data_IF_041812976421
#
_entry.id   IF_041812976421
#
_cell.length_a   1.000
_cell.length_b   1.000
_cell.length_c   1.000
_cell.angle_alpha   90.00
_cell.angle_beta   90.00
_cell.angle_gamma   90.00
#
_symmetry.space_group_name_H-M   'P 1'
#
loop_
_entity.id
_entity.type
_entity.pdbx_description
1 polymer ?
#
# COMPACT_ATOMS: atom_id res chain seq x y z
N UNK A 1 -6.15 -23.50 54.95
CA UNK A 1 -7.01 -22.97 53.85
C UNK A 1 -6.12 -22.76 52.76
N UNK A 2 -6.09 -23.14 50.98
CA UNK A 2 -5.22 -22.73 50.61
C UNK A 2 -6.13 -21.55 49.57
N UNK A 3 -5.17 -20.62 49.21
CA UNK A 3 -5.64 -20.03 48.49
C UNK A 3 -6.17 -20.00 47.47
N UNK A 4 -7.65 -19.87 46.63
CA UNK A 4 -7.83 -19.79 45.58
C UNK A 4 -7.43 -18.73 44.55
N UNK A 5 -6.35 -19.87 43.67
CA UNK A 5 -5.71 -19.04 42.43
C UNK A 5 -6.87 -18.13 41.64
N UNK A 6 -6.76 -16.84 40.94
CA UNK A 6 -7.21 -16.45 40.73
C UNK A 6 -7.56 -17.20 39.17
N UNK A 7 -8.39 -17.44 38.65
CA UNK A 7 -8.34 -17.47 36.81
C UNK A 7 -7.81 -16.60 36.20
N UNK A 8 -6.50 -16.76 35.30
CA UNK A 8 -6.03 -16.14 34.21
C UNK A 8 -6.84 -15.95 33.09
N UNK A 9 -7.12 -14.18 33.55
CA UNK A 9 -8.21 -14.05 32.34
C UNK A 9 -7.44 -13.73 31.14
N UNK A 10 -8.22 -14.44 30.09
CA UNK A 10 -7.68 -14.84 29.06
C UNK A 10 -7.46 -13.41 28.46
N UNK A 11 -5.80 -13.55 27.50
CA UNK A 11 -5.43 -12.21 26.76
C UNK A 11 -5.92 -12.50 25.09
N UNK A 12 -5.94 -11.52 24.90
CA UNK A 12 -6.84 -11.15 23.37
C UNK A 12 -5.77 -11.92 22.16
N UNK A 13 -4.23 -12.22 22.71
CA UNK A 13 -3.80 -13.23 21.94
C UNK A 13 -4.22 -14.71 22.12
N UNK A 14 -4.16 -14.97 23.07
CA UNK A 14 -4.89 -16.45 23.57
C UNK A 14 -6.25 -16.43 22.98
N UNK A 15 -7.48 -15.64 23.13
CA UNK A 15 -8.52 -15.77 22.25
C UNK A 15 -8.19 -16.09 20.80
N UNK A 16 -7.31 -15.17 20.27
CA UNK A 16 -7.09 -14.89 19.09
C UNK A 16 -6.43 -16.59 18.46
N UNK A 17 -5.75 -17.10 19.41
CA UNK A 17 -4.95 -18.31 19.18
C UNK A 17 -6.22 -19.35 18.74
N UNK A 18 -7.44 -18.64 19.89
CA UNK A 18 -8.27 -20.32 20.44
C UNK A 18 -9.46 -19.70 18.63
N UNK A 19 -9.87 -18.87 18.62
CA UNK A 19 -10.61 -18.60 17.85
C UNK A 19 -10.28 -19.03 16.02
N UNK A 20 -9.29 -18.76 15.65
CA UNK A 20 -8.26 -19.25 14.54
C UNK A 20 -7.80 -20.21 14.45
N UNK A 21 -7.68 -21.19 15.46
CA UNK A 21 -7.50 -22.29 15.09
C UNK A 21 -8.72 -23.32 15.11
N UNK A 22 -9.65 -22.63 15.60
CA UNK A 22 -11.18 -23.14 14.98
C UNK A 22 -12.19 -22.98 13.66
N UNK A 23 -11.54 -21.59 13.54
CA UNK A 23 -11.40 -20.89 11.93
C UNK A 23 -10.82 -20.06 11.69
N UNK A 24 -9.76 -20.74 10.91
CA UNK A 24 -8.89 -19.81 10.02
C UNK A 24 -8.75 -18.42 9.35
N UNK A 25 -10.30 -18.42 8.26
CA UNK A 25 -11.08 -17.60 7.95
C UNK A 25 -11.78 -16.37 8.66
N UNK A 26 -11.85 -16.22 9.70
CA UNK A 26 -12.23 -15.34 10.66
C UNK A 26 -11.67 -13.73 10.20
N UNK A 27 -12.73 -12.77 9.94
CA UNK A 27 -12.14 -11.70 9.73
C UNK A 27 -12.26 -10.79 11.14
N UNK A 28 -11.20 -9.55 11.17
CA UNK A 28 -11.01 -9.07 12.09
C UNK A 28 -12.69 -7.98 12.82
N UNK A 29 -13.48 -8.22 12.22
CA UNK A 29 -14.63 -7.50 12.95
C UNK A 29 -15.25 -8.80 13.20
N UNK A 30 -15.23 -10.05 12.70
CA UNK A 30 -15.88 -11.17 13.35
C UNK A 30 -15.37 -11.53 14.62
N UNK A 31 -13.95 -10.97 14.66
CA UNK A 31 -13.17 -11.67 15.94
C UNK A 31 -13.95 -10.69 17.16
N UNK A 32 -13.96 -9.45 16.36
CA UNK A 32 -14.08 -8.40 17.86
C UNK A 32 -15.37 -8.18 18.00
N UNK A 33 -16.37 -8.59 16.88
CA UNK A 33 -17.91 -8.89 17.80
C UNK A 33 -17.59 -10.31 18.42
N UNK A 34 -17.01 -11.61 18.39
CA UNK A 34 -16.81 -12.28 19.46
C UNK A 34 -15.97 -12.35 20.53
N UNK A 35 -14.88 -11.13 20.74
CA UNK A 35 -14.38 -10.69 21.82
C UNK A 35 -15.34 -9.75 22.82
N UNK A 36 -15.71 -8.54 22.19
CA UNK A 36 -17.42 -8.11 22.98
C UNK A 36 -18.40 -8.91 23.41
N UNK A 37 -19.43 -9.97 22.70
CA UNK A 37 -20.10 -11.08 22.61
C UNK A 37 -19.55 -11.76 24.22
N UNK A 38 -18.02 -12.15 23.91
CA UNK A 38 -17.29 -12.97 25.50
C UNK A 38 -17.39 -12.03 26.61
N UNK A 39 -17.66 -10.63 26.60
CA UNK A 39 -17.47 -10.09 27.76
C UNK A 39 -16.18 -9.92 28.24
N UNK A 40 -15.40 -9.51 26.78
CA UNK A 40 -14.22 -8.65 27.09
C UNK A 40 -14.17 -6.80 26.93
N UNK A 41 -13.38 -6.73 27.52
CA UNK A 41 -13.25 -4.78 27.09
C UNK A 41 -12.13 -4.47 26.09
N UNK A 42 -12.48 -3.55 25.70
CA UNK A 42 -11.82 -2.93 24.82
C UNK A 42 -11.58 -3.88 23.17
N UNK A 43 -10.86 -3.64 21.79
CA UNK A 43 -10.80 -4.49 20.98
C UNK A 43 -9.59 -5.20 20.49
N UNK A 44 -9.98 -6.20 19.82
CA UNK A 44 -8.19 -6.75 19.11
C UNK A 44 -8.13 -5.72 18.08
N UNK A 45 -6.64 -5.75 17.79
CA UNK A 45 -5.93 -4.36 17.17
C UNK A 45 -6.05 -5.29 15.23
N UNK A 46 -6.23 -4.83 14.22
CA UNK A 46 -5.99 -5.60 13.27
C UNK A 46 -4.75 -5.99 13.19
N UNK A 47 -3.68 -5.35 13.68
CA UNK A 47 -3.02 -5.28 14.31
C UNK A 47 -2.25 -6.84 15.17
N UNK A 48 -2.55 -6.84 16.77
CA UNK A 48 -2.58 -8.61 17.55
C UNK A 48 -3.14 -9.38 16.67
N UNK A 49 -4.38 -9.01 15.47
CA UNK A 49 -5.07 -10.23 14.75
C UNK A 49 -3.77 -11.21 13.52
N UNK A 50 -3.30 -9.99 12.57
CA UNK A 50 -2.57 -10.50 11.91
C UNK A 50 -1.03 -11.25 12.55
N UNK A 51 -0.83 -10.68 13.61
CA UNK A 51 0.63 -11.51 14.30
C UNK A 51 0.58 -12.57 14.43
N UNK A 52 -0.75 -12.78 14.78
CA UNK A 52 -1.05 -14.38 15.84
C UNK A 52 -1.58 -15.41 14.96
N UNK A 53 -1.76 -14.97 13.47
CA UNK A 53 -2.14 -15.68 12.27
C UNK A 53 -0.61 -16.17 11.64
N UNK A 54 0.19 -15.03 11.78
CA UNK A 54 2.00 -15.49 11.00
C UNK A 54 2.59 -16.73 12.02
N UNK A 55 2.10 -16.13 13.43
CA UNK A 55 2.77 -16.99 14.58
C UNK A 55 1.79 -18.13 13.77
N UNK A 56 0.72 -19.01 13.82
CA UNK A 56 0.25 -20.28 13.80
C UNK A 56 0.18 -20.37 12.01
N UNK A 57 1.52 -19.90 12.03
CA UNK A 57 1.25 -20.03 10.70
C UNK A 57 0.51 -20.51 9.57
N UNK A 58 -1.11 -19.40 9.79
CA UNK A 58 -2.13 -19.29 9.11
C UNK A 58 -1.83 -18.25 7.86
N UNK A 59 -0.83 -18.66 6.48
CA UNK A 59 -1.09 -18.05 5.60
C UNK A 59 -2.09 -17.37 5.11
N UNK A 60 -1.88 -16.42 4.68
CA UNK A 60 -3.55 -15.38 4.10
C UNK A 60 -3.21 -16.13 2.78
N UNK A 61 -3.88 -16.95 2.59
CA UNK A 61 -3.86 -17.93 1.15
C UNK A 61 -4.61 -16.47 0.55
N UNK A 62 -4.39 -15.61 -0.26
CA UNK A 62 -5.51 -14.92 -1.14
C UNK A 62 -5.81 -15.79 -2.25
N UNK A 63 -6.75 -16.30 -1.86
CA UNK A 63 -8.44 -17.06 -2.43
C UNK A 63 -8.21 -15.39 -3.58
N UNK A 64 -7.96 -15.30 -4.65
CA UNK A 64 -8.71 -14.00 -5.75
C UNK A 64 -10.76 -14.80 -5.61
N UNK A 65 -11.01 -13.78 -4.81
CA UNK A 65 -12.33 -13.15 -4.63
C UNK A 65 -12.50 -12.19 -5.25
N UNK A 66 -13.19 -12.26 -6.62
CA UNK A 66 -13.21 -10.82 -7.46
C UNK A 66 -14.10 -10.35 -6.76
N UNK A 67 -13.43 -9.26 -6.37
CA UNK A 67 -14.43 -7.63 -5.41
C UNK A 67 -16.12 -7.79 -6.54
N UNK A 68 -16.86 -8.55 -5.81
CA UNK A 68 -18.19 -8.00 -6.01
C UNK A 68 -18.77 -6.99 -5.50
N UNK A 69 -17.65 -5.45 -5.39
CA UNK A 69 -18.36 -4.55 -5.76
C UNK A 69 -18.85 -4.49 -7.05
N UNK A 70 -20.12 -4.24 -7.06
CA UNK A 70 -21.47 -3.66 -8.14
C UNK A 70 -20.41 -2.72 -8.77
N UNK A 71 -20.16 -3.02 -10.09
CA UNK A 71 -19.46 -1.30 -10.83
C UNK A 71 -20.48 -0.52 -10.53
N UNK A 72 -19.24 0.59 -9.80
CA UNK A 72 -19.97 1.76 -9.83
C UNK A 72 -20.06 2.42 -11.25
N UNK A 73 -21.58 2.67 -11.14
CA UNK A 73 -21.60 3.21 -12.41
C UNK A 73 -21.85 4.46 -12.37
N UNK A 74 -20.39 5.21 -12.65
CA UNK A 74 -20.15 6.27 -12.59
C UNK A 74 -21.21 7.24 -13.79
N UNK A 75 -21.42 7.97 -13.12
CA UNK A 75 -22.51 9.10 -13.89
C UNK A 75 -21.80 10.11 -14.13
N UNK A 76 -21.20 10.75 -15.40
CA UNK A 76 -20.95 11.76 -16.31
C UNK A 76 -21.59 13.26 -15.48
N UNK A 77 -20.78 13.99 -14.87
CA UNK A 77 -21.46 15.37 -14.68
C UNK A 77 -21.59 15.92 -15.62
N UNK A 78 -22.38 15.65 -16.86
CA UNK A 78 -23.08 16.69 -17.78
C UNK A 78 -23.92 17.63 -16.84
N UNK A 79 -23.97 18.88 -16.98
CA UNK A 79 -24.11 19.72 -18.07
C UNK A 79 -23.69 21.24 -17.28
N UNK A 80 -23.08 22.18 -17.53
CA UNK A 80 -23.37 24.05 -17.43
C UNK A 80 -22.41 24.21 -19.33
N UNK A 81 -23.28 24.24 -19.93
CA UNK A 81 -22.55 25.30 -20.94
C UNK A 81 -22.48 24.58 -22.25
N UNK A 82 -23.08 24.38 -22.97
CA UNK A 82 -23.01 23.91 -24.33
C UNK A 82 -22.30 25.02 -25.14
N UNK A 83 -21.50 24.98 -25.64
CA UNK A 83 -20.46 25.45 -26.59
C UNK A 83 -20.16 24.54 -27.95
N UNK A 84 -21.09 24.47 -29.07
CA UNK A 84 -21.05 23.57 -29.79
C UNK A 84 -19.45 23.74 -30.69
N UNK A 85 -19.15 22.38 -30.67
CA UNK A 85 -17.60 22.22 -31.73
C UNK A 85 -17.68 21.01 -32.73
N UNK A 86 -17.52 22.12 -33.77
CA UNK A 86 -17.48 21.33 -34.99
C UNK A 86 -16.54 20.25 -34.94
N UNK A 87 -16.29 19.58 -35.87
CA UNK A 87 -15.51 18.46 -35.99
C UNK A 87 -14.20 18.51 -36.73
N UNK A 88 -13.07 18.81 -35.91
CA UNK A 88 -11.82 19.16 -36.06
C UNK A 88 -10.59 18.71 -36.54
N UNK A 89 -9.72 18.53 -37.49
CA UNK A 89 -9.01 17.83 -38.30
C UNK A 89 -8.16 16.49 -37.64
N UNK A 90 -7.89 15.78 -37.56
CA UNK A 90 -6.67 14.73 -37.14
C UNK A 90 -4.94 15.62 -36.58
N UNK A 91 -5.31 15.24 -35.16
CA UNK A 91 -4.41 15.97 -34.72
C UNK A 91 -3.03 15.09 -33.65
N UNK A 92 -2.07 15.05 -33.78
CA UNK A 92 -0.82 14.63 -33.66
C UNK A 92 -1.36 13.44 -32.60
N UNK A 93 -0.66 12.51 -32.46
CA UNK A 93 -0.38 11.66 -31.55
C UNK A 93 0.28 12.04 -30.26
N UNK A 94 -0.88 12.67 -28.87
CA UNK A 94 -0.72 13.13 -28.00
C UNK A 94 -0.22 11.45 -27.79
N UNK A 95 1.09 11.64 -26.69
CA UNK A 95 1.49 10.46 -25.84
C UNK A 95 0.41 9.52 -24.94
N UNK A 96 0.75 8.38 -24.63
CA UNK A 96 -0.38 7.63 -23.56
C UNK A 96 0.09 7.52 -22.02
N UNK A 97 -0.34 7.65 -21.39
CA UNK A 97 -1.11 7.39 -19.91
C UNK A 97 -1.19 6.46 -18.61
N UNK A 98 -0.62 5.87 -18.33
CA UNK A 98 -1.13 4.18 -17.11
C UNK A 98 -1.56 5.31 -15.57
N UNK A 99 -3.26 5.58 -15.37
CA UNK A 99 -3.72 5.09 -14.41
C UNK A 99 -3.35 4.40 -13.28
N UNK A 100 -3.03 4.68 -12.64
CA UNK A 100 -2.75 3.38 -11.06
C UNK A 100 -3.01 4.18 -9.65
N UNK A 101 -3.83 3.20 -9.47
CA UNK A 101 -3.99 3.09 -7.52
C UNK A 101 -3.38 2.75 -6.93
N UNK A 102 -2.32 3.08 -6.12
CA UNK A 102 -1.59 2.53 -5.26
C UNK A 102 -2.11 2.34 -3.47
N UNK A 103 -2.40 1.35 -3.65
CA UNK A 103 -3.06 1.47 -1.87
C UNK A 103 -2.63 0.50 -1.00
N UNK A 104 -1.73 1.35 0.14
CA UNK A 104 -1.15 0.51 0.97
C UNK A 104 -1.98 -0.38 2.30
N UNK A 105 -1.84 -1.74 1.99
CA UNK A 105 -2.57 -2.52 2.55
C UNK A 105 -2.17 -3.04 4.44
N UNK A 106 -2.93 -3.42 4.68
CA UNK A 106 -3.35 -3.63 6.22
C UNK A 106 -3.32 -2.74 7.35
N UNK A 107 -3.38 -1.32 6.40
CA UNK A 107 -3.57 0.14 7.08
C UNK A 107 -5.00 0.66 7.09
N UNK A 108 -5.78 0.83 8.49
CA UNK A 108 -6.91 1.31 8.51
C UNK A 108 -7.26 3.07 9.07
N UNK A 109 -7.88 4.13 8.59
CA UNK A 109 -8.28 3.92 7.20
C UNK A 109 -7.27 4.03 6.17
N UNK A 110 -7.81 3.58 4.90
CA UNK A 110 -6.91 3.32 3.57
C UNK A 110 -5.72 4.31 3.31
N UNK A 111 -4.65 3.80 3.43
CA UNK A 111 -3.88 5.09 2.62
C UNK A 111 -3.29 5.12 1.30
N UNK A 112 -3.57 6.14 0.76
CA UNK A 112 -3.88 5.40 -0.93
C UNK A 112 -3.04 6.64 -1.94
N UNK A 113 -2.75 6.45 -3.09
CA UNK A 113 -2.37 7.77 -3.88
C UNK A 113 -2.85 6.96 -5.57
N UNK A 114 -4.01 7.95 -5.87
CA UNK A 114 -3.87 8.01 -7.62
C UNK A 114 -3.05 8.66 -8.21
N UNK A 115 -2.21 7.65 -9.44
CA UNK A 115 -0.95 8.72 -9.81
C UNK A 115 -1.30 8.45 -11.80
N UNK A 116 -0.82 8.94 -12.16
CA UNK A 116 -0.38 9.07 -14.17
C UNK A 116 0.86 8.92 -14.20
N UNK A 117 1.21 7.95 -15.36
CA UNK A 117 2.62 7.62 -15.49
C UNK A 117 2.82 7.59 -16.68
N UNK A 118 3.57 7.83 -17.40
CA UNK A 118 4.05 7.56 -18.99
C UNK A 118 4.51 6.38 -18.45
N UNK A 119 4.40 5.34 -19.87
CA UNK A 119 5.30 4.52 -19.86
C UNK A 119 6.60 4.23 -19.50
N UNK A 120 7.22 3.49 -18.58
CA UNK A 120 8.43 3.27 -17.83
C UNK A 120 8.27 2.13 -17.38
N UNK A 121 9.79 1.80 -17.28
CA UNK A 121 10.74 0.85 -16.52
C UNK A 121 9.91 0.58 -14.80
N UNK A 122 9.81 -0.92 -14.60
CA UNK A 122 9.29 -1.16 -13.02
C UNK A 122 9.98 -0.88 -12.07
N UNK A 123 11.11 -0.58 -12.45
CA UNK A 123 12.39 0.13 -11.35
C UNK A 123 11.60 1.85 -10.82
N UNK A 124 11.38 2.27 -12.42
CA UNK A 124 11.21 3.90 -12.41
C UNK A 124 9.03 3.92 -11.89
N UNK A 125 8.67 3.27 -12.17
CA UNK A 125 7.51 3.17 -11.16
C UNK A 125 7.97 3.18 -9.83
N UNK A 126 8.78 2.15 -9.52
CA UNK A 126 9.12 1.86 -7.90
C UNK A 126 9.76 3.58 -7.61
N UNK A 127 10.09 4.09 -7.81
CA UNK A 127 10.76 5.83 -7.62
C UNK A 127 9.45 6.66 -7.52
N UNK A 128 8.48 6.39 -8.62
CA UNK A 128 7.10 6.86 -8.90
C UNK A 128 6.35 6.74 -7.82
N UNK A 129 6.03 5.04 -7.03
CA UNK A 129 5.57 5.32 -5.53
C UNK A 129 6.45 5.42 -4.65
N UNK A 130 7.11 5.08 -4.38
CA UNK A 130 8.40 6.07 -3.20
C UNK A 130 8.07 7.63 -2.60
N UNK A 131 8.18 8.48 -4.35
CA UNK A 131 8.12 9.63 -3.67
C UNK A 131 6.63 9.87 -4.09
N UNK A 132 5.50 9.63 -4.04
CA UNK A 132 4.04 9.62 -3.84
C UNK A 132 4.20 9.17 -2.42
N UNK A 133 4.59 8.39 -1.91
CA UNK A 133 4.92 8.00 -0.30
C UNK A 133 5.34 8.64 0.40
N UNK A 134 6.67 9.49 0.31
CA UNK A 134 7.11 10.43 1.06
C UNK A 134 8.37 9.34 1.91
N UNK A 135 8.48 8.09 1.02
CA UNK A 135 9.67 7.50 1.04
C UNK A 135 10.75 7.71 0.89
N UNK A 136 11.96 6.96 1.02
CA UNK A 136 13.10 7.43 1.16
C UNK A 136 14.32 6.74 -0.33
N UNK A 137 13.33 5.24 -0.42
CA UNK A 137 13.94 4.44 -1.23
C UNK A 137 15.14 3.97 -0.33
N UNK A 138 15.12 3.39 1.13
CA UNK A 138 16.47 3.27 1.41
C UNK A 138 16.65 1.81 1.64
N UNK A 139 15.14 0.72 1.22
CA UNK A 139 15.26 -0.89 1.50
C UNK A 139 15.42 -0.97 0.22
N UNK A 140 14.87 -2.92 -0.29
CA UNK A 140 15.08 -3.49 -0.77
C UNK A 140 13.64 -3.62 -1.27
N UNK A 141 12.87 -3.84 -2.85
CA UNK A 141 11.86 -3.66 -3.11
C UNK A 141 11.65 -5.07 -4.26
N UNK A 142 10.11 -5.45 -4.32
CA UNK A 142 9.81 -6.34 -5.35
C UNK A 142 8.54 -5.87 -6.09
N UNK A 143 8.12 -5.99 -7.02
CA UNK A 143 7.06 -6.55 -8.05
C UNK A 143 6.54 -7.82 -7.61
N UNK A 144 5.20 -8.08 -7.40
CA UNK A 144 4.26 -9.27 -7.61
C UNK A 144 3.79 -9.41 -8.69
N UNK A 145 3.99 -10.01 -9.91
CA UNK A 145 2.43 -9.78 -11.03
C UNK A 145 2.44 -11.47 -11.60
N UNK A 146 1.02 -11.36 -11.72
CA UNK A 146 0.94 -13.00 -11.79
C UNK A 146 2.00 -13.66 -11.22
N UNK A 147 2.10 -13.97 -10.39
CA UNK A 147 2.94 -14.96 -9.19
C UNK A 147 4.29 -14.80 -9.93
N UNK A 148 4.69 -13.78 -10.77
CA UNK A 148 6.30 -13.60 -10.29
C UNK A 148 6.78 -12.57 -10.00
N UNK A 149 8.00 -12.45 -9.81
CA UNK A 149 9.15 -11.68 -9.08
C UNK A 149 9.72 -10.43 -9.71
N UNK A 150 9.82 -9.70 -9.80
CA UNK A 150 10.18 -8.63 -10.35
C UNK A 150 11.42 -7.25 -9.02
N UNK A 151 12.24 -7.44 -9.33
CA UNK A 151 13.15 -6.75 -8.22
C UNK A 151 14.59 -6.19 -9.20
N UNK A 152 15.06 -5.13 -8.71
CA UNK A 152 16.49 -4.70 -8.53
C UNK A 152 17.19 -5.75 -8.49
N UNK A 153 18.66 -5.23 -9.25
CA UNK A 153 19.65 -6.10 -10.11
C UNK A 153 20.27 -6.97 -8.99
N UNK A 154 20.37 -6.67 -7.69
CA UNK A 154 21.22 -7.19 -6.44
C UNK A 154 20.05 -8.43 -6.23
N UNK A 155 18.70 -8.12 -6.12
CA UNK A 155 17.74 -9.43 -6.35
C UNK A 155 18.11 -10.34 -7.49
N UNK A 156 18.35 -10.11 -8.55
CA UNK A 156 18.51 -11.04 -9.89
C UNK A 156 19.67 -11.58 -9.79
N UNK A 157 19.98 -12.85 -9.71
CA UNK A 157 20.84 -14.20 -9.58
C UNK A 157 20.25 -15.61 -9.02
N UNK A 158 20.97 -16.29 -9.10
CA UNK A 158 20.74 -17.67 -8.68
C UNK A 158 21.54 -17.59 -7.18
N UNK A 159 19.98 -17.84 -6.58
CA UNK A 159 20.00 -17.86 -4.67
C UNK A 159 20.30 -19.24 -4.84
N UNK A 160 21.12 -19.77 -3.77
CA UNK A 160 21.17 -20.75 -4.04
C UNK A 160 20.25 -21.75 -2.65
N UNK A 161 19.51 -21.09 -2.13
CA UNK A 161 18.10 -20.89 -1.29
C UNK A 161 17.04 -21.00 -2.40
N UNK A 162 16.32 -21.92 -1.80
CA UNK A 162 14.60 -21.71 -2.26
C UNK A 162 13.96 -20.28 -2.70
N UNK A 163 14.98 -19.36 -2.77
CA UNK A 163 14.04 -17.63 -3.16
C UNK A 163 13.79 -17.38 -4.33
N UNK A 164 12.84 -16.67 -4.53
CA UNK A 164 11.56 -16.42 -5.95
C UNK A 164 12.98 -16.25 -7.06
N UNK A 165 12.72 -16.46 -7.68
CA UNK A 165 13.42 -15.89 -9.21
C UNK A 165 12.70 -14.81 -9.45
N UNK A 166 14.07 -13.55 -9.60
CA UNK A 166 13.67 -12.24 -9.60
C UNK A 166 13.80 -12.64 -11.01
N UNK A 167 12.73 -11.67 -12.34
CA UNK A 167 12.96 -10.99 -12.97
C UNK A 167 13.71 -9.20 -13.08
N UNK A 168 14.58 -9.12 -13.79
CA UNK A 168 15.19 -7.43 -13.59
C UNK A 168 14.21 -6.22 -13.59
N UNK A 169 13.97 -5.49 -12.90
CA UNK A 169 12.70 -4.40 -12.87
C UNK A 169 13.13 -3.46 -13.29
N UNK A 170 14.77 -3.18 -13.48
CA UNK A 170 15.18 -2.10 -14.47
C UNK A 170 14.89 -2.26 -15.98
N UNK A 171 14.84 -3.15 -16.64
CA UNK A 171 14.85 -3.26 -18.02
C UNK A 171 13.37 -4.02 -18.45
N UNK A 172 12.65 -3.87 -17.31
CA UNK A 172 10.87 -4.39 -17.42
C UNK A 172 10.22 -3.22 -17.60
N UNK A 173 9.48 -3.27 -18.53
CA UNK A 173 8.60 -1.98 -19.36
C UNK A 173 7.16 -2.40 -18.66
N UNK A 174 6.86 -1.52 -17.74
CA UNK A 174 5.50 -1.16 -17.46
C UNK A 174 3.92 -1.64 -18.68
N UNK A 175 4.29 -1.11 -19.82
CA UNK A 175 3.83 -1.56 -20.97
C UNK A 175 3.79 -3.25 -21.41
N UNK A 176 4.72 -3.83 -20.80
CA UNK A 176 4.84 -5.14 -21.35
C UNK A 176 4.50 -5.84 -20.13
N UNK A 177 4.09 -5.25 -19.29
CA UNK A 177 3.15 -6.06 -17.69
C UNK A 177 1.23 -5.69 -17.73
N UNK A 178 1.07 -5.01 -18.61
CA UNK A 178 -0.17 -4.22 -18.62
C UNK A 178 -1.12 -4.93 -19.78
N UNK A 179 -2.11 -5.18 -19.46
CA UNK A 179 -3.02 -5.48 -20.31
C UNK A 179 -2.56 -4.68 -21.54
N UNK A 180 -3.05 -5.18 -23.19
CA UNK A 180 -2.84 -4.32 -23.99
C UNK A 180 -4.38 -3.83 -24.61
N UNK A 181 -5.41 -4.34 -23.98
CA UNK A 181 -7.01 -3.95 -24.32
C UNK A 181 -6.92 -2.81 -23.00
N UNK A 182 -6.66 -2.55 -22.16
CA UNK A 182 -6.44 -1.40 -21.79
C UNK A 182 -7.31 -1.72 -20.00
N UNK A 183 -7.56 -2.96 -19.69
CA UNK A 183 -9.04 -3.45 -19.26
C UNK A 183 -8.22 -3.38 -17.32
N UNK A 184 -8.70 -3.05 -16.32
CA UNK A 184 -7.72 -3.00 -14.86
C UNK A 184 -7.10 -4.44 -14.82
N UNK A 185 -6.17 -3.96 -13.88
CA UNK A 185 -5.28 -5.12 -13.55
C UNK A 185 -4.20 -5.05 -12.36
N UNK A 186 -4.43 -5.82 -11.50
CA UNK A 186 -3.86 -5.96 -10.09
C UNK A 186 -2.78 -6.53 -9.99
N UNK A 187 -1.74 -5.97 -9.12
CA UNK A 187 -0.63 -6.67 -8.97
C UNK A 187 -0.04 -6.18 -7.42
N UNK A 188 0.69 -6.91 -7.46
CA UNK A 188 1.25 -6.27 -6.03
C UNK A 188 2.67 -5.77 -5.85
N UNK A 189 3.38 -4.93 -5.31
CA UNK A 189 4.64 -4.12 -4.80
C UNK A 189 5.06 -4.33 -3.45
N UNK A 190 6.06 -4.96 -2.80
CA UNK A 190 6.74 -5.05 -1.61
C UNK A 190 7.67 -3.73 -1.31
N UNK A 191 7.27 -3.05 -0.27
CA UNK A 191 8.88 -2.44 0.36
C UNK A 191 9.27 -2.75 1.13
N UNK A 192 11.00 -2.43 1.32
CA UNK A 192 11.10 -2.92 3.01
C UNK A 192 10.97 -4.74 3.49
N UNK A 193 11.50 -5.52 2.76
CA UNK A 193 11.14 -6.58 3.37
C UNK A 193 11.35 -6.96 4.80
N UNK A 194 11.98 -6.06 5.81
CA UNK A 194 12.02 -6.13 7.18
C UNK A 194 10.23 -5.93 7.63
N UNK A 195 10.47 -4.28 7.24
CA UNK A 195 9.12 -4.22 7.86
C UNK A 195 8.10 -4.24 7.13
N UNK A 196 7.74 -4.90 5.50
CA UNK A 196 6.83 -5.42 4.33
C UNK A 196 5.71 -4.59 4.39
N UNK A 197 6.31 -3.19 3.85
CA UNK A 197 5.41 -2.15 3.24
C UNK A 197 4.86 -2.52 1.94
N UNK A 198 3.77 -3.83 2.00
CA UNK A 198 2.59 -4.50 0.96
C UNK A 198 1.38 -2.80 0.35
N UNK A 199 2.09 -2.95 -1.29
CA UNK A 199 0.98 -2.06 -1.30
C UNK A 199 0.01 -3.33 -3.05
N UNK A 200 -1.01 -3.31 -2.91
CA UNK A 200 -1.82 -3.38 -4.31
C UNK A 200 -1.86 -2.05 -5.37
N UNK A 201 -1.48 -2.51 -6.33
CA UNK A 201 -1.05 -1.59 -7.67
C UNK A 201 -2.38 -2.21 -8.66
N UNK A 202 -3.29 -1.02 -8.70
CA UNK A 202 -4.87 -1.17 -9.81
C UNK A 202 -4.36 -0.45 -10.78
N UNK A 203 -4.14 -0.93 -11.67
CA UNK A 203 -4.17 -0.55 -12.77
C UNK A 203 -5.85 -0.08 -13.27
N UNK A 204 -5.96 1.03 -13.82
CA UNK A 204 -7.05 1.79 -13.96
C UNK A 204 -7.47 1.67 -15.31
N UNK A 205 -6.66 1.77 -16.21
CA UNK A 205 -6.42 2.06 -17.68
C UNK A 205 -5.57 3.09 -18.42
N UNK A 206 -5.86 3.08 -19.51
CA UNK A 206 -4.88 4.22 -20.08
C UNK A 206 -5.53 5.43 -20.49
N UNK A 207 -5.31 6.46 -20.55
CA UNK A 207 -5.82 7.64 -20.94
C UNK A 207 -4.67 8.18 -22.26
N UNK A 208 -5.37 9.15 -23.36
CA UNK A 208 -4.58 10.34 -23.99
C UNK A 208 -3.59 11.18 -23.20
N UNK A 209 -2.36 11.43 -22.82
CA UNK A 209 -1.56 12.55 -22.25
C UNK A 209 -2.74 13.99 -22.78
N UNK A 210 -2.72 14.61 -21.44
CA UNK A 210 -3.18 16.11 -21.80
C UNK A 210 -2.05 17.04 -22.63
N UNK A 211 -2.61 17.98 -23.98
CA UNK A 211 -1.57 18.68 -24.12
C UNK A 211 -1.01 19.15 -23.50
N UNK A 212 0.24 19.61 -22.74
CA UNK A 212 0.85 20.76 -22.19
C UNK A 212 1.35 19.99 -21.01
N UNK A 213 0.32 18.98 -20.47
CA UNK A 213 0.61 18.32 -19.07
C UNK A 213 1.90 17.22 -19.20
N UNK A 214 3.15 17.88 -18.05
CA UNK A 214 3.86 17.03 -17.86
C UNK A 214 4.13 15.98 -16.78
N UNK A 215 4.08 14.60 -16.91
CA UNK A 215 4.13 13.31 -15.72
C UNK A 215 5.05 13.10 -15.44
N UNK A 216 5.41 12.44 -13.93
CA UNK A 216 4.66 12.13 -13.65
C UNK A 216 3.14 12.76 -12.80
N UNK A 217 1.70 12.72 -12.65
CA UNK A 217 1.07 13.29 -11.98
C UNK A 217 0.48 12.65 -10.79
N UNK A 218 0.25 13.26 -9.20
CA UNK A 218 -1.06 12.61 -8.18
C UNK A 218 -2.27 13.25 -8.61
N UNK A 219 -3.12 12.73 -8.81
CA UNK A 219 -4.65 13.15 -8.94
C UNK A 219 -5.35 13.31 -7.33
N UNK A 220 -5.31 12.34 -6.97
CA UNK A 220 -5.77 12.38 -5.35
C UNK A 220 -5.07 11.51 -4.60
N UNK A 221 -5.63 11.20 -3.69
CA UNK A 221 -5.23 10.42 -2.52
C UNK A 221 -5.62 10.67 -1.21
N UNK A 222 -5.41 10.10 -0.07
CA UNK A 222 -5.71 10.25 1.28
C UNK A 222 -4.26 9.97 2.56
N UNK A 223 -4.11 10.53 3.23
CA UNK A 223 -3.40 9.95 4.51
C UNK A 223 -2.01 10.01 4.48
N UNK A 224 -1.23 10.53 5.15
CA UNK A 224 -0.10 10.64 5.47
C UNK A 224 0.97 9.16 5.24
N UNK A 225 1.36 8.79 4.36
CA UNK A 225 1.92 7.37 4.68
C UNK A 225 2.78 7.60 5.78
N UNK A 226 3.00 5.58 6.71
CA UNK A 226 3.71 5.59 7.57
C UNK A 226 5.61 6.08 6.97
N UNK A 227 5.89 6.68 7.99
CA UNK A 227 7.42 6.41 8.43
C UNK A 227 8.30 5.22 7.90
N UNK A 228 9.25 5.70 6.92
CA UNK A 228 10.33 4.83 6.78
C UNK A 228 10.69 4.55 8.28
N UNK A 229 11.34 3.23 8.64
CA UNK A 229 11.55 2.29 9.54
C UNK A 229 10.81 2.16 10.98
N UNK A 230 9.38 2.54 11.00
CA UNK A 230 8.72 2.58 12.15
C UNK A 230 8.61 1.07 12.78
N UNK A 231 8.61 0.42 11.73
CA UNK A 231 8.18 -1.05 12.35
C UNK A 231 7.42 -1.61 11.49
N UNK A 232 7.23 -1.38 10.52
CA UNK A 232 5.93 -2.22 9.56
C UNK A 232 4.35 -1.60 10.32
N UNK A 233 3.40 -2.58 9.51
CA UNK A 233 2.16 -2.18 9.97
C UNK A 233 1.72 -1.96 11.45
N UNK A 234 2.36 -2.64 12.02
CA UNK A 234 2.27 -2.71 13.80
C UNK A 234 2.74 -1.52 14.37
N UNK A 235 4.38 -1.52 13.96
CA UNK A 235 5.13 0.07 14.63
C UNK A 235 4.18 1.10 14.01
N UNK A 236 3.79 0.81 13.42
CA UNK A 236 3.35 2.24 12.86
C UNK A 236 1.82 3.09 13.31
N UNK A 237 0.85 1.24 13.81
CA UNK A 237 0.19 1.47 14.44
C UNK A 237 -0.26 1.87 16.54
N UNK A 238 1.38 1.53 16.67
CA UNK A 238 1.76 1.54 17.93
C UNK A 238 2.17 3.33 17.95
N UNK A 239 2.56 3.34 16.91
CA UNK A 239 3.74 4.74 16.85
C UNK A 239 2.17 5.51 17.05
N UNK A 240 1.05 5.61 15.87
CA UNK A 240 -0.01 6.77 15.92
C UNK A 240 -0.38 6.79 17.66
N UNK A 241 -0.84 5.50 18.02
CA UNK A 241 -1.06 5.47 19.83
C UNK A 241 0.11 6.19 20.40
N UNK A 242 0.67 6.10 20.57
CA UNK A 242 2.21 6.85 21.41
C UNK A 242 1.99 8.27 21.06
N UNK A 243 1.96 8.73 19.46
CA UNK A 243 1.69 9.86 19.31
C UNK A 243 0.59 11.26 19.54
N UNK A 244 -0.53 9.97 19.91
CA UNK A 244 -2.14 10.68 19.55
C UNK A 244 -2.15 10.95 21.13
N UNK A 245 -1.66 9.96 22.17
CA UNK A 245 -2.36 10.04 23.18
C UNK A 245 -0.75 10.69 24.36
N UNK A 246 -0.69 11.96 24.54
CA UNK A 246 0.03 12.58 25.43
C UNK A 246 0.53 11.92 26.74
N UNK A 247 -0.15 10.76 27.52
CA UNK A 247 -0.04 10.17 28.42
C UNK A 247 0.78 8.63 28.09
N UNK A 248 0.93 8.85 27.18
CA UNK A 248 1.36 6.96 26.51
C UNK A 248 2.64 7.45 26.73
N UNK A 249 3.20 5.92 27.66
CA UNK A 249 4.60 6.01 27.90
C UNK A 249 5.74 6.37 26.98
N UNK A 250 5.26 5.95 25.70
CA UNK A 250 6.45 5.88 24.44
C UNK A 250 5.94 7.52 24.03
N UNK A 251 4.90 8.38 24.10
CA UNK A 251 4.86 9.40 23.80
C UNK A 251 5.72 10.83 23.46
N UNK A 252 6.82 11.17 24.61
CA UNK A 252 7.45 12.11 24.31
C UNK A 252 9.32 11.26 22.93
N UNK A 253 9.10 9.95 23.62
CA UNK A 253 9.90 8.94 22.49
C UNK A 253 9.91 9.16 21.13
N UNK A 254 8.42 8.85 20.57
CA UNK A 254 8.32 8.91 19.26
C UNK A 254 7.93 9.87 18.63
N UNK A 255 7.36 11.16 19.56
CA UNK A 255 7.10 12.77 18.99
C UNK A 255 9.10 13.14 18.93
N UNK A 256 9.80 12.45 19.67
CA UNK A 256 11.32 12.49 19.30
C UNK A 256 11.62 12.78 18.04
N UNK A 257 11.76 11.02 17.67
CA UNK A 257 12.15 10.25 16.68
C UNK A 257 11.68 10.71 15.67
N UNK A 258 10.31 11.02 15.50
CA UNK A 258 9.61 11.62 14.29
C UNK A 258 10.04 13.03 14.13
N UNK A 259 10.88 13.51 14.96
CA UNK A 259 11.32 15.25 14.38
C UNK A 259 10.42 15.78 14.50
N UNK A 260 9.12 15.83 14.98
CA UNK A 260 8.28 16.69 15.11
C UNK A 260 6.60 16.39 15.82
N UNK A 261 6.21 17.25 14.46
CA UNK A 261 4.65 16.55 13.97
C UNK A 261 4.56 16.21 13.11
N UNK A 262 3.90 15.14 12.94
CA UNK A 262 3.28 14.30 12.18
C UNK A 262 1.68 14.23 12.45
N UNK A 263 1.00 14.23 11.16
CA UNK A 263 -0.25 14.23 11.04
C UNK A 263 -0.86 13.25 10.17
N UNK A 264 -1.56 12.03 10.86
CA UNK A 264 -1.78 10.83 9.62
C UNK A 264 -2.62 11.27 8.69
N UNK A 265 -3.60 12.61 8.61
CA UNK A 265 -4.56 12.66 7.81
C UNK A 265 -4.21 13.14 6.64
N UNK A 266 -2.60 14.30 6.75
CA UNK A 266 -2.24 15.28 6.13
C UNK A 266 -1.86 14.29 4.69
N UNK A 267 -2.54 15.18 3.35
CA UNK A 267 -1.68 14.54 1.87
C UNK A 267 -2.06 16.16 1.21
N UNK A 268 -1.79 15.80 -0.01
CA UNK A 268 -1.33 16.96 -1.16
C UNK A 268 -1.07 16.40 -2.27
N UNK A 269 -1.91 15.79 -3.21
CA UNK A 269 -1.64 15.86 -4.46
C UNK A 269 -0.57 16.41 -4.65
N UNK A 270 -1.03 18.07 -4.84
CA UNK A 270 0.06 18.22 -5.40
C UNK A 270 1.54 18.83 -5.18
N UNK A 271 1.70 18.18 -3.72
CA UNK A 271 2.90 17.93 -3.11
C UNK A 271 4.02 16.44 -3.76
N UNK A 272 2.62 15.68 -4.02
CA UNK A 272 3.09 13.89 -3.95
C UNK A 272 3.47 14.39 -5.36
N UNK A 273 2.86 15.17 -6.21
CA UNK A 273 2.92 15.21 -8.03
C UNK A 273 4.79 15.75 -7.97
N UNK A 274 4.73 17.20 -7.08
CA UNK A 274 6.75 17.60 -7.26
C UNK A 274 7.25 16.63 -6.77
N UNK A 275 7.15 15.58 -5.66
CA UNK A 275 7.82 15.01 -5.43
C UNK A 275 8.60 14.02 -6.27
N UNK A 276 7.35 13.24 -7.09
CA UNK A 276 7.76 12.73 -8.22
C UNK A 276 8.22 13.06 -9.23
N UNK A 277 8.23 14.13 -9.97
CA UNK A 277 8.94 15.24 -11.01
C UNK A 277 10.35 15.47 -10.41
N UNK A 278 10.49 15.94 -9.06
CA UNK A 278 12.10 15.55 -8.55
C UNK A 278 12.73 14.69 -8.80
N UNK A 279 11.88 13.37 -8.26
CA UNK A 279 12.53 12.27 -8.15
C UNK A 279 13.52 11.85 -6.95
N UNK A 280 14.02 10.85 -6.83
CA UNK A 280 14.73 10.26 -6.03
C UNK A 280 16.26 11.08 -6.24
N UNK A 281 17.14 11.14 -5.35
CA UNK A 281 18.28 11.28 -5.71
C UNK A 281 19.34 10.18 -5.92
N UNK A 282 19.74 10.27 -7.39
CA UNK A 282 20.21 9.30 -7.90
C UNK A 282 21.59 8.58 -7.24
N UNK A 283 21.40 7.37 -6.19
CA UNK A 283 22.28 7.10 -5.80
C UNK A 283 23.17 6.39 -6.70
N UNK A 284 22.75 5.82 -7.67
CA UNK A 284 23.61 4.76 -8.79
C UNK A 284 24.22 5.40 -9.27
N UNK A 285 24.08 6.58 -9.68
CA UNK A 285 25.19 7.60 -10.64
C UNK A 285 26.30 7.69 -9.99
N UNK A 286 26.56 8.35 -8.34
CA UNK A 286 27.11 7.94 -7.85
C UNK A 286 28.48 6.82 -7.34
N UNK A 287 29.21 6.32 -8.38
CA UNK A 287 30.60 5.39 -8.84
C UNK A 287 31.90 6.23 -9.61
#
# INVERSE_FOLDING_TARGET
MAPKKSAKKETKSDYLRKVLGKNPNLEPDQINQGWTKSGHAGTISNALYYHVRAEMGIKSEWGWYPASEPAVKWVNPTSAGEAKSTPSRSGKVVGEVYQLKLTLLNVEPPIWRRIQVADCTLDRLHEHIQTAMGWTNSHMHHFIINGKYYGGPMLVGQSPYDDPHYTDSTTTMLSAILPANGKPFRFGYEYDFGDSWEHEILFEGRLPAEPKKQYPLCLEGARACPPDDVGGVWGYADFLEAIGDPHHENHKEMKSWIGGRFDPEAFSPATATRRMKQGLPDWRSTR
#
